data_IF_109671029270
#
_entry.id   IF_109671029270
#
_cell.length_a   1.000
_cell.length_b   1.000
_cell.length_c   1.000
_cell.angle_alpha   90.00
_cell.angle_beta   90.00
_cell.angle_gamma   90.00
#
_symmetry.space_group_name_H-M   'P 1'
#
loop_
_entity.id
_entity.type
_entity.pdbx_description
1 polymer ?
#
# COMPACT_ATOMS: atom_id res chain seq x y z
N UNK A 1 7.60 -4.25 -0.73
CA UNK A 1 9.09 -5.40 -0.81
C UNK A 1 9.68 -4.97 -2.14
N UNK A 2 9.07 -5.51 -3.63
CA UNK A 2 10.01 -5.10 -4.27
C UNK A 2 10.33 -3.80 -5.03
N UNK A 3 8.64 -3.56 -5.44
CA UNK A 3 8.88 -1.54 -5.40
C UNK A 3 10.18 -0.86 -4.50
N UNK A 4 9.86 -1.31 -3.24
CA UNK A 4 10.61 -0.28 -2.32
C UNK A 4 12.24 -0.79 -2.20
N UNK A 5 12.76 -1.64 -2.67
CA UNK A 5 13.71 -2.12 -2.83
C UNK A 5 14.17 -1.53 -3.77
N UNK A 6 13.80 -1.55 -5.03
CA UNK A 6 13.87 -0.76 -6.59
C UNK A 6 14.27 1.13 -6.27
N UNK A 7 13.33 1.44 -5.45
CA UNK A 7 12.82 2.96 -4.94
C UNK A 7 14.28 3.15 -4.06
N UNK A 8 14.24 2.03 -3.18
CA UNK A 8 15.69 2.43 -1.84
C UNK A 8 17.40 2.69 -2.99
N UNK A 9 17.44 1.32 -3.90
CA UNK A 9 18.57 1.67 -4.89
C UNK A 9 18.47 2.58 -5.72
N UNK A 10 17.34 3.07 -6.59
CA UNK A 10 17.36 4.50 -6.98
C UNK A 10 18.23 5.40 -6.26
N UNK A 11 17.67 5.60 -4.69
CA UNK A 11 18.40 6.68 -3.97
C UNK A 11 19.90 5.99 -3.52
N UNK A 12 20.38 5.33 -3.85
CA UNK A 12 21.96 4.87 -3.47
C UNK A 12 22.04 3.80 -2.45
N UNK A 13 20.85 3.36 -1.93
CA UNK A 13 21.45 2.72 -0.72
C UNK A 13 20.63 1.07 -1.07
N UNK A 14 22.02 0.43 -0.61
CA UNK A 14 22.13 -1.00 -0.67
C UNK A 14 20.75 -1.82 0.03
N UNK A 15 19.50 -2.41 -0.68
CA UNK A 15 18.25 -3.17 -0.46
C UNK A 15 18.03 -4.54 -0.42
N UNK A 16 18.03 -5.48 -0.15
CA UNK A 16 17.20 -6.31 -0.77
C UNK A 16 15.83 -6.83 0.54
N UNK A 17 15.08 -8.14 0.15
CA UNK A 17 14.21 -9.07 0.56
C UNK A 17 14.79 -10.33 0.64
N UNK A 18 14.26 -11.14 2.01
CA UNK A 18 14.69 -12.43 1.39
C UNK A 18 13.47 -13.27 0.69
N UNK A 19 14.59 -14.30 0.14
CA UNK A 19 13.70 -15.39 -0.91
C UNK A 19 13.64 -14.44 -2.24
N UNK A 20 14.57 -13.50 -2.56
CA UNK A 20 15.05 -12.66 -3.66
C UNK A 20 15.47 -13.60 -4.70
N UNK A 21 16.71 -13.53 -3.90
CA UNK A 21 18.09 -14.86 -4.59
C UNK A 21 18.63 -15.47 -3.72
N UNK A 22 19.15 -16.44 -3.20
CA UNK A 22 19.82 -17.45 -2.69
C UNK A 22 20.99 -16.86 -2.62
N UNK A 23 21.83 -16.45 -3.69
CA UNK A 23 22.81 -15.61 -3.96
C UNK A 23 23.49 -14.89 -2.90
N UNK A 24 22.51 -14.15 -2.92
CA UNK A 24 22.33 -13.13 -1.52
C UNK A 24 22.41 -13.25 -0.34
N UNK A 25 22.32 -14.50 0.05
CA UNK A 25 21.54 -14.86 1.60
C UNK A 25 22.97 -15.30 2.77
N UNK A 26 24.14 -15.00 1.71
CA UNK A 26 25.86 -15.03 2.64
C UNK A 26 25.72 -13.42 2.97
N UNK A 27 25.36 -12.46 1.81
CA UNK A 27 25.56 -10.78 2.31
C UNK A 27 24.20 -10.54 3.36
N UNK A 28 23.60 -10.87 2.83
CA UNK A 28 22.03 -10.86 4.14
C UNK A 28 22.77 -10.85 5.49
N UNK A 29 23.22 -12.64 5.98
CA UNK A 29 23.66 -12.91 6.99
C UNK A 29 25.09 -11.78 7.60
N UNK A 30 25.75 -11.62 6.63
CA UNK A 30 27.28 -10.49 6.78
C UNK A 30 26.81 -9.37 7.39
N UNK A 31 25.49 -8.78 7.06
CA UNK A 31 24.46 -7.63 6.96
C UNK A 31 25.57 -6.51 6.23
N UNK A 32 25.43 -6.73 4.73
CA UNK A 32 26.12 -6.08 3.64
C UNK A 32 24.73 -5.22 3.12
N UNK A 33 23.86 -5.19 3.52
CA UNK A 33 22.53 -4.37 2.90
C UNK A 33 22.28 -3.10 4.19
N UNK A 34 21.88 -2.30 3.74
CA UNK A 34 21.51 -1.17 4.86
C UNK A 34 19.51 -1.45 4.96
N UNK A 35 19.02 -2.06 4.05
CA UNK A 35 17.75 -2.20 4.05
C UNK A 35 17.55 -3.75 3.99
N UNK A 36 16.75 -4.40 4.87
CA UNK A 36 16.27 -6.21 4.43
C UNK A 36 14.71 -6.31 4.97
N UNK A 37 14.13 -6.45 4.04
CA UNK A 37 12.76 -6.99 4.01
C UNK A 37 12.37 -7.80 3.90
N UNK A 38 11.03 -8.48 4.36
CA UNK A 38 11.04 -9.87 4.79
C UNK A 38 9.67 -9.61 5.35
N UNK A 39 8.56 -10.96 4.86
CA UNK A 39 7.75 -11.17 5.51
C UNK A 39 7.78 -12.07 6.83
N UNK A 40 6.64 -12.37 7.58
CA UNK A 40 6.73 -12.78 8.59
C UNK A 40 6.96 -14.31 8.44
N UNK A 41 6.31 -14.74 7.84
CA UNK A 41 6.63 -16.13 7.35
C UNK A 41 8.02 -16.85 7.15
N UNK A 42 8.95 -15.60 6.06
CA UNK A 42 10.00 -15.87 5.51
C UNK A 42 11.39 -15.78 6.55
N UNK A 43 10.87 -14.54 7.31
CA UNK A 43 11.88 -14.40 8.67
C UNK A 43 11.98 -15.29 10.38
N UNK A 44 10.57 -16.03 10.18
CA UNK A 44 10.37 -16.87 11.39
C UNK A 44 10.11 -18.21 11.33
N UNK A 45 10.04 -18.81 10.22
CA UNK A 45 9.96 -20.09 9.84
C UNK A 45 11.37 -21.06 9.48
N UNK A 46 12.65 -19.89 9.32
CA UNK A 46 13.38 -20.91 8.82
C UNK A 46 14.53 -20.27 9.59
N UNK A 47 15.40 -21.31 10.65
CA UNK A 47 15.62 -21.13 11.63
C UNK A 47 17.02 -20.05 11.11
N UNK A 48 18.02 -20.67 10.03
CA UNK A 48 18.84 -19.45 9.09
C UNK A 48 18.41 -18.24 9.83
N UNK A 49 17.75 -17.62 9.06
CA UNK A 49 17.28 -16.37 9.52
C UNK A 49 16.82 -15.76 10.99
N UNK A 50 16.29 -16.41 11.56
CA UNK A 50 16.35 -16.54 13.85
C UNK A 50 17.98 -16.36 13.77
N UNK A 51 18.83 -17.37 13.66
CA UNK A 51 20.06 -17.79 14.18
C UNK A 51 20.69 -15.55 13.37
N UNK A 52 20.39 -15.31 12.53
CA UNK A 52 20.75 -13.93 12.20
C UNK A 52 20.38 -13.41 12.77
N UNK A 53 19.40 -13.29 13.58
CA UNK A 53 18.71 -11.99 14.06
C UNK A 53 19.38 -12.21 15.52
N UNK A 54 19.80 -13.58 16.12
CA UNK A 54 20.01 -13.22 17.46
C UNK A 54 21.59 -12.81 17.27
N UNK A 55 22.36 -13.71 16.22
CA UNK A 55 23.77 -12.95 16.71
C UNK A 55 24.39 -12.06 15.70
N UNK A 56 23.29 -11.19 14.84
CA UNK A 56 23.86 -9.91 14.31
C UNK A 56 23.59 -8.70 15.35
N UNK A 57 24.51 -7.76 15.92
CA UNK A 57 24.36 -6.84 16.18
C UNK A 57 23.75 -5.36 15.27
N UNK A 58 24.04 -5.58 14.65
CA UNK A 58 24.11 -4.47 13.41
C UNK A 58 22.85 -4.16 13.08
N UNK A 59 22.09 -4.77 13.40
CA UNK A 59 20.37 -3.98 13.05
C UNK A 59 20.02 -2.87 14.19
N UNK A 60 19.44 -1.80 13.70
CA UNK A 60 19.37 -0.53 14.28
C UNK A 60 18.28 0.12 14.29
N UNK A 61 17.13 -0.46 13.36
CA UNK A 61 15.88 -0.40 13.42
C UNK A 61 14.87 -1.83 13.22
N UNK A 62 14.10 -1.88 13.74
CA UNK A 62 13.27 -3.28 13.16
C UNK A 62 12.00 -2.47 12.57
N UNK A 63 10.99 -2.18 11.60
CA UNK A 63 10.14 -1.90 11.50
C UNK A 63 9.09 -2.78 10.76
N UNK A 64 7.61 -2.73 11.47
CA UNK A 64 6.75 -3.30 11.32
C UNK A 64 5.99 -2.65 10.56
N UNK A 65 5.89 -2.60 9.09
CA UNK A 65 4.83 -2.60 7.92
C UNK A 65 3.26 -2.94 8.12
N UNK A 66 2.16 -2.10 8.32
CA UNK A 66 0.79 -3.01 8.32
C UNK A 66 0.54 -3.52 9.65
N UNK A 67 1.27 -2.83 10.78
CA UNK A 67 1.61 -3.76 12.01
C UNK A 67 0.07 -3.90 12.74
N UNK A 68 -1.40 -3.44 12.57
CA UNK A 68 -2.59 -4.12 12.81
C UNK A 68 -3.34 -5.32 12.50
N UNK A 69 -1.97 -5.92 11.15
CA UNK A 69 -2.31 -6.89 10.68
C UNK A 69 -2.54 -8.25 12.33
N UNK A 70 -0.84 -7.77 12.95
CA UNK A 70 -1.11 -8.58 14.02
C UNK A 70 -2.39 -9.09 14.99
N UNK A 71 -3.62 -8.02 14.79
CA UNK A 71 -4.17 -8.58 15.83
C UNK A 71 -5.77 -9.22 14.87
N UNK A 72 -5.81 -9.53 13.66
CA UNK A 72 -6.89 -9.85 12.65
C UNK A 72 -6.32 -11.13 12.73
N UNK A 73 -4.80 -11.46 11.37
CA UNK A 73 -4.58 -12.09 11.07
C UNK A 73 -3.89 -13.24 11.76
N UNK A 74 -3.33 -12.59 13.09
CA UNK A 74 -2.93 -13.80 13.70
C UNK A 74 -4.03 -14.95 15.20
N UNK A 75 -5.00 -14.07 15.17
CA UNK A 75 -5.91 -14.85 15.73
C UNK A 75 -6.97 -15.33 15.00
N UNK A 76 -7.07 -16.69 15.00
CA UNK A 76 -8.93 -17.22 14.45
C UNK A 76 -9.53 -16.46 15.46
N UNK A 77 -11.02 -15.74 15.61
CA UNK A 77 -11.66 -16.20 16.07
C UNK A 77 -13.09 -17.11 15.44
N UNK A 78 -12.93 -18.07 16.14
CA UNK A 78 -13.93 -18.86 15.71
C UNK A 78 -12.88 -20.23 14.70
N UNK A 79 -12.71 -21.20 14.71
CA UNK A 79 -12.75 -22.67 14.62
C UNK A 79 -11.66 -22.78 12.85
N UNK A 80 -10.87 -21.77 12.40
CA UNK A 80 -11.02 -21.99 11.41
C UNK A 80 -9.30 -21.22 11.91
N UNK A 81 -8.16 -22.27 10.92
CA UNK A 81 -6.70 -21.80 11.06
C UNK A 81 -6.66 -20.20 10.54
N UNK A 82 -5.45 -20.03 11.85
CA UNK A 82 -5.49 -18.67 11.45
C UNK A 82 -4.84 -18.21 10.20
N UNK A 83 -5.47 -17.25 9.45
CA UNK A 83 -4.89 -16.69 7.77
C UNK A 83 -3.53 -16.60 7.59
N UNK A 84 -2.76 -16.16 8.66
CA UNK A 84 -1.75 -16.19 8.42
C UNK A 84 -0.74 -16.37 9.94
N UNK A 85 -0.44 -17.44 10.08
CA UNK A 85 -0.06 -18.05 11.93
C UNK A 85 1.32 -17.36 12.29
N UNK A 86 2.14 -17.15 11.52
CA UNK A 86 3.50 -16.30 11.56
C UNK A 86 3.38 -14.75 11.95
N UNK A 87 1.64 -14.25 11.97
CA UNK A 87 1.71 -12.44 12.66
C UNK A 87 1.66 -12.43 13.80
N UNK A 88 0.66 -13.79 14.72
CA UNK A 88 0.96 -13.69 16.01
C UNK A 88 2.24 -13.78 16.23
N UNK A 89 2.82 -14.54 15.85
CA UNK A 89 4.60 -14.75 16.40
C UNK A 89 5.33 -13.90 16.29
N UNK A 90 4.59 -12.57 15.39
CA UNK A 90 6.08 -11.63 14.93
C UNK A 90 6.66 -10.86 16.56
N UNK A 91 5.61 -11.24 17.51
CA UNK A 91 6.23 -10.34 19.29
C UNK A 91 7.47 -11.46 19.62
N UNK A 92 7.46 -12.79 18.46
CA UNK A 92 8.97 -13.25 19.22
C UNK A 92 10.04 -12.53 18.65
N UNK A 93 10.00 -11.77 17.50
CA UNK A 93 11.08 -11.05 16.90
C UNK A 93 11.83 -10.43 18.22
N UNK A 94 10.93 -9.39 19.13
CA UNK A 94 11.55 -8.70 20.43
C UNK A 94 12.63 -9.48 21.07
N UNK A 95 11.80 -10.47 21.18
CA UNK A 95 12.72 -11.42 22.23
C UNK A 95 14.18 -11.55 21.23
N UNK A 96 14.36 -11.71 20.02
CA UNK A 96 15.52 -12.20 19.15
C UNK A 96 16.68 -10.65 18.66
N UNK A 97 15.98 -9.39 18.63
CA UNK A 97 16.84 -8.19 18.51
C UNK A 97 16.78 -7.35 19.42
N UNK A 98 17.94 -6.39 19.35
CA UNK A 98 18.33 -5.77 20.50
C UNK A 98 17.78 -4.01 19.86
N UNK A 99 17.09 -3.40 19.20
CA UNK A 99 16.90 -2.82 18.64
C UNK A 99 15.56 -2.03 18.79
N UNK A 100 15.81 -0.76 18.47
CA UNK A 100 14.61 -0.01 18.71
C UNK A 100 13.24 -0.62 17.31
N UNK A 101 12.06 -0.74 18.04
CA UNK A 101 10.87 -1.00 16.95
C UNK A 101 10.10 0.12 16.40
N UNK A 102 9.46 0.19 15.46
CA UNK A 102 9.12 0.79 14.66
C UNK A 102 7.62 0.58 14.36
N UNK A 103 5.94 0.51 14.24
CA UNK A 103 5.23 -0.18 13.90
C UNK A 103 4.25 1.07 13.06
N UNK A 104 3.81 0.90 11.74
CA UNK A 104 3.31 1.66 10.44
C UNK A 104 2.16 1.20 10.90
N UNK A 105 1.43 2.23 10.58
CA UNK A 105 -0.04 1.42 9.99
C UNK A 105 -0.84 2.53 10.13
N UNK A 106 -1.64 2.82 9.03
CA UNK A 106 -2.68 3.83 8.50
C UNK A 106 -3.86 3.75 9.56
N UNK A 107 -4.24 2.76 9.84
CA UNK A 107 -5.67 2.29 10.78
C UNK A 107 -5.66 1.69 11.73
N UNK A 108 -5.32 2.54 12.84
CA UNK A 108 -5.51 1.92 14.42
C UNK A 108 -6.41 2.57 15.38
N UNK A 109 -7.34 2.22 15.82
CA UNK A 109 -7.88 3.14 16.87
C UNK A 109 -6.85 3.01 18.11
N UNK A 110 -7.65 3.70 19.64
CA UNK A 110 -7.08 3.57 20.77
C UNK A 110 -6.62 2.45 21.50
N UNK A 111 -7.67 1.42 20.76
CA UNK A 111 -7.99 -0.10 21.65
C UNK A 111 -6.74 -0.84 20.90
N UNK A 112 -6.74 -0.72 19.59
CA UNK A 112 -6.00 -1.27 18.44
C UNK A 112 -4.55 -1.45 18.97
N UNK A 113 -4.39 0.08 18.87
CA UNK A 113 -2.75 0.41 19.59
C UNK A 113 -2.05 0.03 20.85
N UNK A 114 -2.64 0.08 21.59
CA UNK A 114 -2.61 -0.81 23.11
C UNK A 114 -2.73 -2.59 22.87
N UNK A 115 -3.16 -2.85 21.81
CA UNK A 115 -2.99 -4.52 21.51
C UNK A 115 -1.98 -4.64 21.03
N UNK A 116 -1.23 -4.08 20.25
CA UNK A 116 -0.52 -3.90 19.36
C UNK A 116 0.79 -3.74 19.79
N UNK A 117 0.75 -2.79 21.04
CA UNK A 117 2.16 -2.44 22.23
C UNK A 117 2.19 -3.53 22.67
N UNK A 118 0.89 -4.48 23.45
CA UNK A 118 1.43 -5.45 23.69
C UNK A 118 1.79 -6.19 23.17
N UNK A 119 1.26 -6.74 22.22
CA UNK A 119 1.30 -7.95 20.99
C UNK A 119 2.83 -7.95 20.75
N UNK A 120 3.60 -6.70 20.76
CA UNK A 120 5.26 -6.32 20.24
C UNK A 120 5.92 -5.93 21.64
N UNK A 121 5.43 -6.17 22.73
CA UNK A 121 6.14 -5.88 23.81
C UNK A 121 6.63 -4.40 23.82
N UNK A 122 5.77 -3.47 22.96
CA UNK A 122 6.79 -2.15 23.21
C UNK A 122 6.36 -1.52 24.32
N UNK A 123 7.49 -0.96 25.41
CA UNK A 123 8.09 -0.52 26.92
C UNK A 123 7.77 0.98 26.35
N UNK A 124 7.38 1.93 26.98
CA UNK A 124 7.43 3.13 26.80
C UNK A 124 7.48 4.02 25.97
N UNK A 125 6.22 2.93 24.73
CA UNK A 125 5.90 3.49 23.21
C UNK A 125 5.75 5.21 23.39
N UNK A 126 6.52 5.84 22.30
CA UNK A 126 6.24 7.07 21.56
C UNK A 126 5.01 6.94 20.70
N UNK A 127 3.49 7.65 20.70
CA UNK A 127 3.11 7.37 19.62
C UNK A 127 2.58 8.47 18.68
N UNK A 128 3.20 8.35 17.39
CA UNK A 128 2.50 9.79 16.52
C UNK A 128 1.05 9.36 16.04
N UNK A 129 0.27 10.08 16.46
CA UNK A 129 -1.40 10.30 15.40
C UNK A 129 -1.34 11.00 14.85
N UNK A 130 -1.60 10.83 13.51
CA UNK A 130 -1.77 11.94 12.74
C UNK A 130 -3.43 11.72 12.26
N UNK A 131 -4.42 13.12 12.28
CA UNK A 131 -5.86 13.31 11.20
C UNK A 131 -5.51 12.79 10.04
N UNK A 132 -6.01 11.89 9.41
CA UNK A 132 -6.15 11.51 7.99
C UNK A 132 -6.71 12.47 7.55
N UNK A 133 -7.85 13.60 7.74
CA UNK A 133 -8.49 14.50 7.27
C UNK A 133 -7.21 15.08 6.20
N UNK A 134 -8.51 15.17 4.74
CA UNK A 134 -7.24 15.82 3.73
C UNK A 134 -8.54 17.16 3.46
N UNK A 135 -8.35 18.02 3.87
CA UNK A 135 -9.33 19.50 3.46
C UNK A 135 -9.27 19.59 1.72
N UNK A 136 -8.55 19.46 1.21
CA UNK A 136 -8.49 19.31 -0.57
C UNK A 136 -9.29 18.40 -0.93
N UNK A 137 -9.99 16.89 -0.08
CA UNK A 137 -10.70 15.97 -0.54
C UNK A 137 -12.32 16.41 -0.20
N UNK A 138 -13.20 16.98 -0.53
CA UNK A 138 -14.84 17.17 -0.68
C UNK A 138 -15.34 15.62 -0.61
N UNK A 139 -16.09 14.73 0.04
CA UNK A 139 -16.81 13.79 0.03
C UNK A 139 -18.32 14.57 -0.24
N UNK A 140 -19.39 13.54 -1.26
CA UNK A 140 -20.59 13.75 -1.81
C UNK A 140 -21.17 12.43 -1.80
N UNK A 141 -22.16 12.35 -1.17
CA UNK A 141 -22.98 10.89 -1.37
C UNK A 141 -24.49 11.19 -2.09
N UNK A 142 -24.44 10.18 -3.50
CA UNK A 142 -25.85 10.25 -4.18
C UNK A 142 -26.66 9.10 -4.20
N UNK A 143 -27.74 8.93 -3.91
CA UNK A 143 -28.23 7.76 -4.17
C UNK A 143 -29.29 7.64 -5.69
N UNK A 144 -29.36 6.31 -6.31
CA UNK A 144 -29.90 6.27 -6.71
C UNK A 144 -30.97 5.10 -7.10
N UNK A 145 -32.07 4.83 -7.86
CA UNK A 145 -32.88 3.90 -7.75
C UNK A 145 -32.42 2.72 -8.60
N UNK A 146 -32.91 1.73 -8.88
CA UNK A 146 -32.07 0.85 -9.34
C UNK A 146 -32.55 0.39 -10.65
N UNK A 147 -33.23 1.34 -11.20
CA UNK A 147 -33.82 0.82 -12.46
C UNK A 147 -33.01 2.23 -13.15
N UNK A 148 -31.89 3.23 -12.58
CA UNK A 148 -31.33 3.79 -13.07
C UNK A 148 -30.42 2.98 -13.75
N UNK A 149 -30.49 3.16 -15.74
CA UNK A 149 -29.22 2.95 -16.17
C UNK A 149 -27.04 3.62 -15.61
N UNK A 150 -26.15 3.10 -15.60
CA UNK A 150 -24.78 3.23 -15.27
C UNK A 150 -24.73 4.70 -15.97
N UNK A 151 -25.06 4.73 -17.39
CA UNK A 151 -24.82 5.68 -18.26
C UNK A 151 -25.43 7.08 -18.07
N UNK A 152 -26.53 7.15 -17.25
CA UNK A 152 -27.27 8.29 -16.68
C UNK A 152 -26.86 8.54 -15.49
N UNK A 153 -26.56 6.97 -14.40
CA UNK A 153 -25.75 8.03 -13.48
C UNK A 153 -24.51 8.56 -13.58
N UNK A 154 -23.88 8.17 -14.66
CA UNK A 154 -22.73 8.75 -14.80
C UNK A 154 -22.47 9.59 -16.06
N UNK A 155 -23.96 9.78 -16.38
CA UNK A 155 -23.53 10.86 -17.55
C UNK A 155 -22.94 12.63 -17.66
N UNK A 156 -23.10 13.05 -16.22
CA UNK A 156 -21.80 14.20 -16.13
C UNK A 156 -20.60 13.96 -16.41
N UNK A 157 -19.73 12.48 -16.20
CA UNK A 157 -18.68 12.35 -16.41
C UNK A 157 -18.39 11.53 -17.76
N UNK A 158 -19.69 11.07 -18.29
CA UNK A 158 -19.71 10.93 -19.76
C UNK A 158 -19.15 12.02 -21.08
N UNK A 159 -20.13 13.29 -20.35
CA UNK A 159 -20.36 14.71 -21.39
C UNK A 159 -18.63 15.18 -20.58
N UNK A 160 -18.28 15.36 -19.71
CA UNK A 160 -16.91 16.01 -19.59
C UNK A 160 -15.80 15.12 -20.68
N UNK A 161 -15.93 14.47 -20.27
CA UNK A 161 -14.81 13.17 -21.37
C UNK A 161 -15.15 13.46 -23.05
N UNK A 162 -16.61 13.88 -23.41
CA UNK A 162 -16.72 14.11 -24.47
C UNK A 162 -16.29 15.56 -24.72
N UNK A 163 -16.01 16.38 -24.00
CA UNK A 163 -16.00 17.90 -24.31
C UNK A 163 -14.52 17.89 -23.90
N UNK A 164 -13.76 17.17 -22.88
CA UNK A 164 -12.09 17.99 -23.05
C UNK A 164 -11.18 16.60 -23.37
N UNK A 165 -11.74 15.31 -23.65
CA UNK A 165 -10.94 14.19 -24.24
C UNK A 165 -9.53 13.92 -23.42
N UNK A 166 -8.83 14.55 -24.29
CA UNK A 166 -7.40 14.33 -23.73
C UNK A 166 -6.84 15.57 -22.62
N UNK A 167 -7.94 16.58 -22.30
CA UNK A 167 -7.75 17.68 -21.76
C UNK A 167 -8.45 17.06 -20.13
N UNK A 168 -9.51 16.10 -19.80
CA UNK A 168 -9.78 15.91 -18.79
C UNK A 168 -9.62 14.72 -18.09
N UNK A 169 -9.64 15.88 -16.77
CA UNK A 169 -8.81 15.25 -15.64
C UNK A 169 -8.58 13.81 -15.28
N UNK A 170 -7.83 13.20 -14.84
CA UNK A 170 -7.95 11.82 -14.18
C UNK A 170 -9.09 11.44 -13.00
N UNK A 171 -9.80 10.64 -13.38
CA UNK A 171 -10.91 9.90 -12.54
C UNK A 171 -10.86 8.27 -12.59
N UNK A 172 -10.91 8.04 -11.25
CA UNK A 172 -10.66 6.67 -10.62
C UNK A 172 -12.39 5.97 -10.56
N UNK A 173 -12.66 5.18 -11.25
CA UNK A 173 -14.27 4.55 -10.80
C UNK A 173 -14.07 3.24 -9.94
N UNK A 174 -13.97 3.37 -8.47
CA UNK A 174 -13.63 1.98 -7.90
C UNK A 174 -15.57 1.17 -7.95
N UNK A 175 -15.10 0.22 -8.70
CA UNK A 175 -16.46 -0.82 -8.75
C UNK A 175 -16.39 -2.55 -7.86
N UNK A 176 -17.22 -2.65 -7.32
CA UNK A 176 -17.24 -3.73 -5.98
C UNK A 176 -17.29 -4.95 -6.95
N UNK A 177 -16.87 -5.08 -8.30
CA UNK A 177 -17.06 -6.45 -9.04
C UNK A 177 -16.48 -6.36 -10.13
N UNK A 178 -15.84 -7.03 -11.20
CA UNK A 178 -15.45 -7.14 -12.11
C UNK A 178 -16.24 -7.18 -13.32
N UNK A 179 -17.47 -7.51 -12.78
CA UNK A 179 -18.41 -8.20 -13.39
C UNK A 179 -19.09 -6.37 -13.44
N UNK A 180 -19.14 -5.25 -12.10
CA UNK A 180 -19.81 -4.32 -12.40
C UNK A 180 -18.95 -3.30 -13.42
N UNK A 181 -17.63 -3.05 -13.12
CA UNK A 181 -16.60 -2.92 -13.96
C UNK A 181 -16.79 -2.73 -15.20
N UNK A 182 -16.81 -4.37 -15.83
CA UNK A 182 -17.35 -4.74 -17.01
C UNK A 182 -18.64 -4.29 -17.95
N UNK A 183 -19.34 -3.98 -16.66
CA UNK A 183 -21.14 -3.73 -17.23
C UNK A 183 -20.80 -1.52 -17.28
N UNK A 184 -20.37 -1.02 -16.68
CA UNK A 184 -20.21 0.14 -16.40
C UNK A 184 -19.19 0.50 -18.17
N UNK A 185 -17.92 -0.35 -18.09
CA UNK A 185 -17.38 0.19 -19.12
C UNK A 185 -17.93 -0.44 -20.36
N UNK A 186 -19.01 -0.95 -20.46
CA UNK A 186 -19.62 -1.04 -21.66
C UNK A 186 -20.65 0.13 -21.63
N UNK A 187 -21.52 0.49 -20.53
CA UNK A 187 -21.84 1.60 -20.59
C UNK A 187 -21.46 2.78 -21.21
N UNK A 188 -19.83 2.89 -20.61
CA UNK A 188 -19.50 4.15 -20.91
C UNK A 188 -18.87 4.03 -22.86
N UNK A 189 -18.75 2.49 -23.73
CA UNK A 189 -18.13 2.19 -24.39
C UNK A 189 -19.51 2.87 -25.95
N UNK A 190 -20.83 2.29 -25.04
CA UNK A 190 -22.04 2.42 -26.03
C UNK A 190 -22.18 4.08 -25.85
N UNK A 191 -21.78 4.97 -25.12
CA UNK A 191 -22.17 6.60 -25.10
C UNK A 191 -21.10 7.10 -25.90
N UNK A 192 -19.69 6.70 -25.63
CA UNK A 192 -18.62 7.31 -26.08
C UNK A 192 -18.34 7.11 -27.32
N UNK A 193 -18.54 6.28 -28.10
CA UNK A 193 -18.05 5.95 -29.11
C UNK A 193 -16.15 5.52 -29.54
N UNK A 194 -15.78 6.36 -30.49
CA UNK A 194 -14.44 6.51 -30.55
C UNK A 194 -13.60 7.27 -29.53
N UNK A 195 -14.46 7.53 -28.96
CA UNK A 195 -13.69 8.68 -27.64
C UNK A 195 -13.87 7.61 -26.15
N UNK A 196 -13.79 6.29 -26.44
CA UNK A 196 -13.69 5.56 -25.46
C UNK A 196 -12.13 4.67 -24.83
N UNK A 197 -11.05 5.18 -26.13
CA UNK A 197 -9.83 5.06 -25.95
C UNK A 197 -9.23 5.72 -24.69
N UNK A 198 -9.71 6.39 -24.20
CA UNK A 198 -9.66 7.52 -22.76
C UNK A 198 -10.10 6.81 -21.50
N UNK A 199 -10.66 5.84 -21.76
CA UNK A 199 -11.50 5.16 -20.37
C UNK A 199 -10.75 3.69 -20.11
N UNK A 200 -9.69 3.34 -19.12
CA UNK A 200 -9.85 1.49 -18.87
C UNK A 200 -10.09 1.01 -18.16
N UNK A 201 -10.19 0.04 -17.75
CA UNK A 201 -10.57 -1.15 -17.39
C UNK A 201 -9.59 -1.63 -16.50
N UNK A 202 -9.29 -1.58 -15.34
CA UNK A 202 -8.60 -2.27 -13.83
C UNK A 202 -8.95 -3.09 -13.24
N UNK A 203 -8.48 -4.67 -13.33
CA UNK A 203 -8.69 -5.64 -12.22
C UNK A 203 -8.04 -6.78 -12.06
N UNK A 204 -8.07 -7.66 -11.46
CA UNK A 204 -7.45 -8.76 -11.26
C UNK A 204 -6.81 -9.71 -12.22
N UNK A 205 -8.02 -9.86 -13.55
CA UNK A 205 -7.83 -10.51 -14.68
C UNK A 205 -7.23 -9.69 -15.62
N UNK A 206 -7.08 -8.42 -15.72
CA UNK A 206 -6.69 -7.63 -16.47
C UNK A 206 -5.33 -8.06 -17.36
N UNK A 207 -4.91 -8.49 -18.11
CA UNK A 207 -3.26 -8.59 -18.89
C UNK A 207 -2.54 -7.55 -18.23
N UNK A 208 -1.50 -8.25 -17.69
CA UNK A 208 -0.14 -7.28 -17.10
C UNK A 208 0.51 -6.49 -17.92
N UNK A 209 1.01 -6.19 -18.99
CA UNK A 209 1.07 -5.54 -19.97
C UNK A 209 0.20 -4.52 -20.08
N UNK A 210 -1.59 -4.56 -20.12
CA UNK A 210 -2.37 -3.33 -20.45
C UNK A 210 -2.61 -2.69 -18.61
N UNK A 211 -2.10 -3.42 -17.49
CA UNK A 211 -1.59 -2.92 -16.30
C UNK A 211 -0.85 -2.13 -16.09
N UNK A 212 0.31 -2.70 -16.58
CA UNK A 212 1.77 -1.38 -16.86
C UNK A 212 1.16 -0.80 -17.53
N UNK A 213 0.89 -0.49 -18.67
CA UNK A 213 0.68 0.99 -19.38
C UNK A 213 -0.49 1.66 -18.81
N UNK A 214 -1.42 1.01 -17.97
CA UNK A 214 -2.55 1.97 -17.27
C UNK A 214 -1.65 2.62 -16.18
N UNK A 215 -1.26 2.00 -15.54
CA UNK A 215 0.05 2.38 -14.04
C UNK A 215 0.99 3.78 -14.87
N UNK A 216 1.01 3.25 -16.08
CA UNK A 216 2.28 4.72 -16.40
C UNK A 216 1.41 5.55 -17.09
N UNK A 217 0.74 5.55 -17.83
CA UNK A 217 -0.39 6.44 -17.96
C UNK A 217 -0.77 7.47 -16.92
N UNK A 218 -1.20 7.01 -16.23
CA UNK A 218 -1.74 7.30 -14.68
C UNK A 218 -0.63 7.65 -13.91
N UNK A 219 0.36 7.62 -13.66
CA UNK A 219 1.42 8.18 -13.13
C UNK A 219 2.31 9.74 -14.00
N UNK A 220 2.20 9.92 -14.87
CA UNK A 220 2.61 11.31 -15.56
C UNK A 220 2.11 12.25 -14.93
N UNK A 221 2.81 13.05 -14.19
CA UNK A 221 2.78 14.37 -13.40
C UNK A 221 2.17 15.26 -14.63
N UNK A 222 1.09 15.86 -15.06
CA UNK A 222 0.58 16.97 -15.67
C UNK A 222 1.49 18.32 -15.48
N UNK A 223 2.11 19.02 -16.07
CA UNK A 223 3.13 19.58 -16.04
C UNK A 223 2.36 21.23 -15.46
N UNK A 224 1.53 20.94 -14.70
CA UNK A 224 0.21 22.24 -14.27
C UNK A 224 0.86 22.30 -12.62
N UNK A 225 1.42 20.78 -12.16
CA UNK A 225 1.47 20.82 -10.47
C UNK A 225 2.98 21.87 -10.10
N UNK A 226 3.92 22.03 -10.59
CA UNK A 226 5.32 22.65 -10.53
C UNK A 226 5.38 24.24 -9.98
N UNK A 227 4.03 24.83 -9.71
CA UNK A 227 3.83 25.96 -9.44
C UNK A 227 3.62 26.27 -7.76
N UNK A 228 3.26 25.13 -7.00
CA UNK A 228 2.65 25.21 -5.78
C UNK A 228 4.13 24.57 -4.50
N UNK A 229 5.05 24.52 -4.70
CA UNK A 229 6.06 24.38 -3.64
C UNK A 229 7.14 24.82 -3.44
N UNK A 230 7.46 26.47 -3.88
CA UNK A 230 8.10 27.52 -3.84
C UNK A 230 7.51 28.42 -2.54
N UNK A 231 6.81 27.95 -1.74
CA UNK A 231 6.04 28.92 -0.46
C UNK A 231 6.15 28.39 0.66
N UNK A 232 7.13 27.53 0.82
CA UNK A 232 7.74 27.56 2.57
C UNK A 232 8.76 27.48 3.02
N UNK A 233 9.47 29.00 2.60
CA UNK A 233 11.04 29.62 3.19
C UNK A 233 10.30 31.03 3.44
N UNK A 234 10.20 31.52 4.39
CA UNK A 234 10.57 32.30 5.32
C UNK A 234 9.13 32.57 6.67
N UNK A 235 9.70 32.28 7.71
CA UNK A 235 9.33 32.80 9.09
C UNK A 235 10.11 32.17 10.21
N UNK A 236 11.19 33.05 10.40
CA UNK A 236 12.04 32.99 11.28
C UNK A 236 11.27 33.83 12.30
N UNK A 237 11.13 33.88 13.50
CA UNK A 237 11.57 34.81 15.00
C UNK A 237 11.80 33.73 15.97
#
# INVERSE_FOLDING_TARGET
MKEQCEYLKSCDFTSTFIGRDSSEDIDIINGNFQFLFASPESILSVNKWRDMLVASKHFKLFVVDEAHTVLHWGESEIEMEPFRIWYSKLGEIRSLIQCPVLLITATANRSARMEMQKKFCMIDCHEIIQNPDRENIKLFAHTFKSTVSHGDIFYFLIHLLKKDKELCERILIFCPSIKTCSELFSAFRMKLGHIIKHVDMFHSQTPDTVKERIKEDMSVESDSDNSADDMFDDDSD
#
